data_IF_488911598754
#
_entry.id   IF_488911598754
#
_cell.length_a   1.000
_cell.length_b   1.000
_cell.length_c   1.000
_cell.angle_alpha   90.00
_cell.angle_beta   90.00
_cell.angle_gamma   90.00
#
_symmetry.space_group_name_H-M   'P 1'
#
loop_
_entity.id
_entity.type
_entity.pdbx_description
1 polymer ?
#
# COMPACT_ATOMS: atom_id res chain seq x y z
N UNK A 1 20.77 49.51 -1.27
CA UNK A 1 20.71 47.96 -2.08
C UNK A 1 19.79 46.58 -1.47
N UNK A 2 18.67 47.30 -2.08
CA UNK A 2 17.62 45.72 -1.16
C UNK A 2 17.50 44.72 -2.38
N UNK A 3 17.69 43.30 -1.20
CA UNK A 3 18.13 42.55 -2.02
C UNK A 3 16.57 41.76 -2.20
N UNK A 4 15.97 41.14 -3.26
CA UNK A 4 14.76 40.59 -3.08
C UNK A 4 14.70 39.17 -2.57
N UNK A 5 14.01 39.39 -1.20
CA UNK A 5 12.84 38.17 -0.81
C UNK A 5 12.63 37.16 -1.59
N UNK A 6 12.90 36.03 -1.67
CA UNK A 6 12.24 34.66 -2.83
C UNK A 6 11.36 34.28 -1.61
N UNK A 7 10.28 34.66 -1.82
CA UNK A 7 9.29 33.98 -1.53
C UNK A 7 8.72 32.46 -1.84
N UNK A 8 8.73 31.42 -1.31
CA UNK A 8 8.40 30.15 -1.46
C UNK A 8 7.13 30.27 -1.82
N UNK A 9 6.59 30.35 -3.26
CA UNK A 9 4.98 29.46 -3.55
C UNK A 9 5.16 28.51 -3.08
N UNK A 10 4.21 28.36 -2.19
CA UNK A 10 3.47 27.27 -1.88
C UNK A 10 2.62 26.48 -3.13
N UNK A 11 3.15 25.46 -3.53
CA UNK A 11 2.54 24.68 -4.43
C UNK A 11 1.21 24.21 -4.01
N UNK A 12 0.60 25.54 -4.12
CA UNK A 12 -1.59 24.71 -4.43
C UNK A 12 -1.38 23.96 -5.68
N UNK A 13 -2.53 22.56 -5.00
CA UNK A 13 -3.17 22.01 -5.97
C UNK A 13 -2.12 21.00 -7.47
N UNK A 14 -1.54 20.26 -7.48
CA UNK A 14 -1.05 19.21 -8.08
C UNK A 14 -1.99 17.97 -8.18
N UNK A 15 -2.82 17.59 -8.88
CA UNK A 15 -3.80 16.63 -8.81
C UNK A 15 -2.82 15.16 -9.36
N UNK A 16 -2.16 14.29 -8.51
CA UNK A 16 -1.33 12.99 -8.80
C UNK A 16 -2.16 12.03 -8.98
N UNK A 17 -1.63 11.08 -9.74
CA UNK A 17 -2.25 9.95 -10.42
C UNK A 17 -1.92 9.04 -9.64
N UNK A 18 -2.94 8.37 -8.97
CA UNK A 18 -3.25 7.58 -7.82
C UNK A 18 -3.71 6.20 -8.33
N UNK A 19 -3.04 4.96 -8.46
CA UNK A 19 -3.42 3.55 -8.50
C UNK A 19 -4.24 3.46 -7.52
N UNK A 20 -5.15 2.24 -7.78
CA UNK A 20 -5.91 1.15 -6.93
C UNK A 20 -4.97 0.34 -6.41
N UNK A 21 -5.38 -0.01 -5.19
CA UNK A 21 -4.33 -1.35 -4.55
C UNK A 21 -5.75 -2.21 -4.49
N UNK A 22 -5.71 -3.08 -5.29
CA UNK A 22 -6.28 -4.09 -5.34
C UNK A 22 -5.77 -5.05 -4.36
N UNK A 23 -6.89 -6.13 -3.33
CA UNK A 23 -6.79 -6.88 -2.79
C UNK A 23 -7.32 -8.47 -3.19
N UNK A 24 -6.69 -9.34 -3.25
CA UNK A 24 -7.55 -10.40 -3.39
C UNK A 24 -6.56 -11.65 -2.12
N UNK A 25 -7.18 -12.83 -1.65
CA UNK A 25 -7.20 -13.76 -1.42
C UNK A 25 -7.40 -15.49 -1.83
N UNK A 26 -6.12 -16.34 -1.55
CA UNK A 26 -6.38 -17.96 -1.77
C UNK A 26 -6.27 -18.15 -0.83
N UNK A 27 -7.64 -18.70 -0.53
CA UNK A 27 -8.00 -20.14 0.61
C UNK A 27 -7.01 -21.72 0.75
N UNK A 28 -7.04 -22.01 -0.46
CA UNK A 28 -5.93 -23.29 -1.03
C UNK A 28 -4.90 -23.42 -0.68
N UNK A 29 -4.15 -21.92 -1.05
CA UNK A 29 -2.77 -21.35 -0.72
C UNK A 29 -3.07 -20.10 -0.06
N UNK A 30 -2.93 -20.15 1.50
CA UNK A 30 -2.93 -18.78 2.32
C UNK A 30 -1.79 -17.82 1.77
N UNK A 31 -2.66 -17.19 1.11
CA UNK A 31 -1.81 -15.58 0.88
C UNK A 31 -2.54 -14.68 0.44
N UNK A 32 -2.29 -13.38 0.93
CA UNK A 32 -2.92 -12.15 0.22
C UNK A 32 -1.64 -11.46 -0.75
N UNK A 33 -2.31 -11.27 -2.26
CA UNK A 33 -1.82 -10.20 -2.71
C UNK A 33 -2.63 -8.96 -3.01
N UNK A 34 -1.77 -8.13 -3.11
CA UNK A 34 -2.21 -6.44 -3.60
C UNK A 34 -1.46 -6.15 -4.46
N UNK A 35 -2.41 -5.66 -5.48
CA UNK A 35 -1.48 -5.17 -7.31
C UNK A 35 -2.35 -3.69 -7.06
N UNK A 36 -1.48 -2.81 -8.28
CA UNK A 36 -2.64 -1.90 -9.11
C UNK A 36 -2.29 -2.09 -10.33
N UNK A 37 -2.63 -3.03 -10.90
CA UNK A 37 -2.90 -4.19 -12.33
C UNK A 37 -3.96 -4.48 -12.15
N UNK A 38 -5.19 -4.29 -12.98
CA UNK A 38 -6.18 -4.65 -12.45
C UNK A 38 -6.89 -5.83 -13.08
N UNK A 39 -6.00 -6.01 -14.72
CA UNK A 39 -5.95 -7.09 -15.43
C UNK A 39 -5.48 -8.70 -14.32
N UNK A 40 -4.16 -8.30 -13.96
CA UNK A 40 -3.57 -9.03 -12.67
C UNK A 40 -4.59 -10.12 -11.61
N UNK A 41 -5.55 -8.37 -10.95
CA UNK A 41 -6.38 -8.84 -9.92
C UNK A 41 -7.49 -9.93 -10.96
N UNK A 42 -8.11 -9.28 -11.97
CA UNK A 42 -9.17 -10.03 -12.65
C UNK A 42 -8.83 -11.35 -13.09
N UNK A 43 -7.30 -11.69 -13.71
CA UNK A 43 -7.09 -12.93 -13.70
C UNK A 43 -7.23 -13.67 -12.46
N UNK A 44 -6.37 -13.09 -11.51
CA UNK A 44 -5.69 -13.96 -9.94
C UNK A 44 -7.56 -14.54 -9.84
N UNK A 45 -8.66 -14.04 -9.90
CA UNK A 45 -10.37 -13.83 -9.20
C UNK A 45 -10.61 -15.15 -10.43
N UNK A 46 -10.45 -15.07 -11.70
CA UNK A 46 -11.27 -15.62 -12.68
C UNK A 46 -10.19 -16.77 -13.11
N UNK A 47 -9.35 -17.35 -12.93
CA UNK A 47 -7.93 -18.27 -13.45
C UNK A 47 -7.67 -19.09 -12.32
N UNK A 48 -7.10 -18.28 -11.17
CA UNK A 48 -6.23 -18.94 -10.43
C UNK A 48 -6.75 -19.19 -8.84
N UNK A 49 -8.07 -19.00 -8.85
CA UNK A 49 -8.94 -19.42 -7.97
C UNK A 49 -9.12 -18.64 -6.42
N UNK A 50 -8.52 -17.33 -6.45
CA UNK A 50 -8.50 -16.43 -5.68
C UNK A 50 -10.00 -15.88 -5.51
N UNK A 51 -10.06 -14.83 -4.15
CA UNK A 51 -11.14 -14.06 -3.89
C UNK A 51 -11.20 -12.95 -3.76
N UNK A 52 -11.57 -12.30 -4.63
CA UNK A 52 -11.32 -10.43 -5.00
C UNK A 52 -11.80 -9.79 -3.44
N UNK A 53 -11.34 -9.38 -2.73
CA UNK A 53 -11.79 -8.27 -1.61
C UNK A 53 -12.10 -6.73 -2.09
N UNK A 54 -11.78 -6.46 -3.32
CA UNK A 54 -11.99 -4.73 -3.54
C UNK A 54 -10.52 -4.26 -3.53
N UNK A 55 -10.87 -3.01 -3.47
CA UNK A 55 -9.58 -1.71 -3.36
C UNK A 55 -9.39 -1.98 -1.79
N UNK A 56 -8.22 -1.80 -1.35
CA UNK A 56 -7.64 -1.99 -0.12
C UNK A 56 -7.32 0.13 0.17
N UNK A 57 -6.95 1.08 -1.05
CA UNK A 57 -6.78 2.00 -0.87
C UNK A 57 -5.54 2.63 -2.05
N UNK A 58 -5.89 3.86 -2.33
CA UNK A 58 -5.02 4.35 -3.35
C UNK A 58 -3.86 4.54 -2.82
N UNK A 59 -3.14 4.34 -3.97
CA UNK A 59 -1.74 5.10 -3.78
C UNK A 59 -1.09 6.01 -4.74
N UNK A 60 -0.05 6.89 -4.78
CA UNK A 60 0.34 7.88 -5.61
C UNK A 60 1.21 6.85 -6.88
N UNK A 61 1.23 6.87 -8.01
CA UNK A 61 1.68 6.25 -9.15
C UNK A 61 3.39 6.53 -9.25
N UNK A 62 3.86 7.60 -9.12
CA UNK A 62 4.97 8.46 -9.07
C UNK A 62 5.40 8.62 -7.60
N UNK A 63 6.81 9.40 -7.42
CA UNK A 63 7.47 9.71 -6.41
C UNK A 63 6.82 10.86 -6.46
N UNK A 64 6.05 11.62 -5.02
CA UNK A 64 6.08 12.47 -4.86
C UNK A 64 6.87 12.87 -3.76
N UNK A 65 6.96 14.37 -3.39
CA UNK A 65 7.60 14.28 -1.76
C UNK A 65 6.60 13.52 -0.76
N UNK A 66 7.85 13.06 0.38
CA UNK A 66 7.49 12.74 1.54
C UNK A 66 7.07 11.27 1.00
N UNK A 67 7.06 10.37 -0.02
CA UNK A 67 6.48 8.86 -0.19
C UNK A 67 8.09 8.37 -0.47
N UNK A 68 7.81 7.17 -0.58
CA UNK A 68 8.72 6.23 -0.45
C UNK A 68 8.71 4.76 -1.93
N UNK A 69 8.86 4.35 -2.62
CA UNK A 69 8.68 3.06 -3.57
C UNK A 69 7.81 2.14 -1.93
N UNK A 70 6.72 1.39 -2.45
CA UNK A 70 6.13 0.19 -2.03
C UNK A 70 6.70 -0.99 -3.08
N UNK A 71 7.22 -1.62 -2.19
CA UNK A 71 7.99 -2.89 -2.90
C UNK A 71 7.44 -4.05 -2.64
N UNK A 72 7.12 -4.81 -3.95
CA UNK A 72 6.35 -6.17 -3.78
C UNK A 72 7.65 -6.95 -4.23
N UNK A 73 7.20 -8.19 -3.46
CA UNK A 73 7.86 -9.40 -3.13
C UNK A 73 7.70 -10.93 -3.05
N UNK A 74 7.69 -11.95 -3.83
CA UNK A 74 6.99 -12.86 -4.17
C UNK A 74 8.25 -14.18 -3.07
N UNK A 75 7.96 -15.37 -2.31
CA UNK A 75 8.32 -16.25 -2.17
C UNK A 75 7.49 -17.42 -2.79
N UNK A 76 8.18 -18.50 -3.94
CA UNK A 76 7.31 -19.54 -4.60
C UNK A 76 7.37 -20.21 -3.31
N UNK A 77 8.15 -20.68 -2.80
CA UNK A 77 8.37 -21.87 -1.45
C UNK A 77 7.39 -21.40 -0.42
N UNK A 78 7.50 -20.50 -0.12
CA UNK A 78 6.50 -19.78 0.87
C UNK A 78 5.10 -19.96 0.58
N UNK A 79 4.97 -19.64 -0.82
CA UNK A 79 3.34 -19.28 -1.48
C UNK A 79 2.98 -17.85 -0.54
N UNK A 80 3.64 -16.82 -0.51
CA UNK A 80 3.49 -15.81 0.42
C UNK A 80 4.10 -14.35 -0.58
N UNK A 81 3.20 -13.13 -0.60
CA UNK A 81 3.60 -11.90 -0.75
C UNK A 81 3.86 -11.36 0.17
N UNK A 82 4.90 -10.63 0.00
CA UNK A 82 5.59 -9.63 1.08
C UNK A 82 5.58 -7.94 0.44
N UNK A 83 5.16 -7.02 1.26
CA UNK A 83 5.61 -5.96 0.62
C UNK A 83 6.30 -5.23 1.39
N UNK A 84 7.22 -3.54 0.83
CA UNK A 84 7.59 -2.92 2.05
C UNK A 84 8.40 -1.78 1.69
N UNK A 85 8.16 -0.51 2.15
CA UNK A 85 8.65 0.72 2.10
C UNK A 85 10.09 0.46 2.76
N UNK A 86 10.39 -0.12 3.18
CA UNK A 86 12.06 -0.03 3.65
C UNK A 86 12.82 -1.15 2.94
N UNK A 87 13.46 -0.20 2.08
CA UNK A 87 14.74 -0.66 1.17
C UNK A 87 15.56 -1.92 1.90
N UNK A 88 15.87 -1.37 2.77
CA UNK A 88 17.06 -2.51 3.52
C UNK A 88 16.20 -3.74 4.08
N UNK A 89 14.82 -3.77 4.08
CA UNK A 89 14.22 -5.01 4.46
C UNK A 89 13.51 -5.67 3.21
N UNK A 90 13.54 -4.90 2.09
CA UNK A 90 13.41 -5.48 0.88
C UNK A 90 14.49 -5.99 0.55
N UNK A 91 15.84 -5.49 0.51
CA UNK A 91 17.16 -6.17 0.25
C UNK A 91 17.59 -7.39 0.94
N UNK A 92 16.96 -7.72 2.54
CA UNK A 92 17.07 -8.69 3.05
C UNK A 92 16.72 -10.14 2.96
N UNK A 93 15.07 -9.10 2.45
CA UNK A 93 14.31 -10.76 1.69
C UNK A 93 14.46 -11.22 0.04
N UNK A 94 14.91 -10.27 -0.15
CA UNK A 94 15.58 -10.80 -1.21
C UNK A 94 16.70 -12.01 -1.38
N UNK A 95 17.88 -11.39 -0.42
CA UNK A 95 19.00 -11.55 -0.42
C UNK A 95 19.62 -13.26 0.38
N UNK A 96 18.27 -13.47 1.63
CA UNK A 96 18.29 -13.80 2.61
C UNK A 96 17.51 -14.76 3.35
N UNK A 97 16.20 -14.54 2.29
CA UNK A 97 15.13 -15.50 3.27
C UNK A 97 14.29 -15.38 1.77
N UNK A 98 15.01 -15.87 0.47
CA UNK A 98 14.10 -16.64 -0.41
C UNK A 98 13.11 -15.62 -1.26
N UNK A 99 13.06 -14.16 -1.29
CA UNK A 99 11.78 -13.90 -1.32
C UNK A 99 12.29 -13.25 -2.81
N UNK A 100 11.56 -13.07 -4.06
CA UNK A 100 11.97 -12.49 -5.47
C UNK A 100 11.17 -11.35 -5.70
N UNK A 101 11.77 -10.30 -5.68
CA UNK A 101 11.29 -8.63 -6.11
C UNK A 101 10.70 -8.81 -7.08
N UNK A 102 9.23 -8.61 -7.39
CA UNK A 102 8.54 -8.50 -8.33
C UNK A 102 8.31 -6.43 -8.44
N UNK A 103 8.76 -5.57 -8.16
CA UNK A 103 8.87 -4.37 -8.25
C UNK A 103 8.01 -3.60 -7.33
N UNK A 104 7.92 -2.32 -7.96
CA UNK A 104 7.49 -1.17 -7.21
C UNK A 104 5.97 -0.91 -7.73
N UNK A 105 4.93 -0.83 -6.61
CA UNK A 105 3.89 -1.50 -6.83
C UNK A 105 2.84 -0.04 -6.77
N UNK A 106 3.59 0.96 -6.08
CA UNK A 106 3.62 2.10 -6.08
C UNK A 106 4.43 2.98 -5.22
N UNK A 107 3.71 4.32 -4.80
CA UNK A 107 4.43 5.29 -3.71
C UNK A 107 3.61 5.16 -2.03
N UNK A 108 3.85 5.06 -0.99
CA UNK A 108 3.52 5.36 -0.06
C UNK A 108 4.38 6.80 0.60
N UNK A 109 3.16 7.02 1.77
CA UNK A 109 4.28 8.00 2.49
C UNK A 109 4.57 7.54 3.94
N UNK A 110 5.94 8.08 4.08
CA UNK A 110 6.42 6.77 5.40
C UNK A 110 5.58 7.92 6.67
N UNK A 111 4.90 9.46 6.58
CA UNK A 111 4.20 9.70 7.96
C UNK A 111 2.70 10.14 7.38
N UNK A 112 1.83 10.31 8.26
CA UNK A 112 0.61 10.87 7.98
C UNK A 112 0.48 12.13 7.31
N UNK A 113 -0.61 12.40 6.30
CA UNK A 113 -0.61 13.55 5.86
C UNK A 113 -2.32 13.88 5.79
N UNK A 114 -2.64 14.57 5.67
CA UNK A 114 -4.14 14.85 5.41
C UNK A 114 -4.29 13.96 4.32
N UNK A 115 -5.27 13.48 4.43
CA UNK A 115 -6.56 12.65 4.00
C UNK A 115 -5.91 11.35 3.64
N UNK A 116 -4.91 10.74 4.58
CA UNK A 116 -4.07 9.43 4.37
C UNK A 116 -4.45 9.01 5.93
N UNK A 117 -4.63 7.29 5.42
CA UNK A 117 -4.49 6.40 7.08
C UNK A 117 -3.38 5.27 6.93
N UNK A 118 -3.15 4.77 8.06
CA UNK A 118 -2.63 3.79 7.96
C UNK A 118 -2.82 2.23 7.72
N UNK A 119 -1.55 2.08 6.65
CA UNK A 119 -2.09 0.84 6.68
C UNK A 119 -0.75 0.29 7.37
N UNK A 120 -2.26 -0.89 8.08
CA UNK A 120 -1.77 -1.94 9.17
C UNK A 120 -0.75 -3.34 8.50
N UNK A 121 0.05 -3.26 9.13
CA UNK A 121 1.13 -5.03 8.10
C UNK A 121 0.63 -6.09 9.73
N UNK A 122 0.25 -7.03 8.98
CA UNK A 122 0.25 -8.11 9.84
C UNK A 122 1.26 -9.51 9.19
N UNK A 123 1.27 -10.23 10.09
CA UNK A 123 2.10 -11.33 9.70
C UNK A 123 1.00 -12.91 10.58
N UNK A 124 1.26 -13.89 9.64
CA UNK A 124 0.69 -15.26 10.57
C UNK A 124 1.86 -16.00 9.92
N UNK A 125 2.86 -16.68 11.14
CA UNK A 125 3.61 -17.45 10.84
C UNK A 125 2.80 -18.90 10.93
N UNK A 126 2.06 -19.11 11.13
CA UNK A 126 0.66 -20.30 10.78
C UNK A 126 0.41 -20.66 9.55
N UNK A 127 0.18 -19.67 8.50
CA UNK A 127 -0.25 -19.62 7.29
C UNK A 127 0.94 -19.43 6.34
N UNK A 128 2.06 -18.58 7.38
CA UNK A 128 3.25 -17.72 6.18
C UNK A 128 2.45 -17.15 5.26
N UNK A 129 1.83 -16.19 5.87
CA UNK A 129 0.67 -15.17 5.00
C UNK A 129 0.99 -13.51 5.88
N UNK A 130 0.88 -12.41 4.74
CA UNK A 130 1.37 -11.21 5.53
C UNK A 130 0.40 -10.61 4.83
N UNK A 131 -0.40 -9.78 5.53
CA UNK A 131 -2.15 -9.14 5.50
C UNK A 131 -1.99 -7.59 5.96
N UNK A 132 -2.30 -7.13 4.86
CA UNK A 132 -2.33 -5.62 5.09
C UNK A 132 -3.56 -4.81 4.89
N UNK A 133 -4.35 -3.98 5.82
CA UNK A 133 -5.50 -3.45 6.12
C UNK A 133 -5.46 -1.75 6.12
N UNK A 134 -5.96 -0.64 5.35
CA UNK A 134 -6.53 0.15 6.20
C UNK A 134 -7.75 0.22 7.26
N UNK A 135 -7.95 -1.20 7.79
CA UNK A 135 -9.42 -1.08 8.79
C UNK A 135 -8.41 -1.60 9.80
N UNK A 136 -8.74 -0.13 11.04
CA UNK A 136 -8.57 -0.77 12.46
C UNK A 136 -9.12 -2.26 13.00
N UNK A 137 -10.23 -2.55 12.62
CA UNK A 137 -11.06 -3.01 13.39
C UNK A 137 -10.67 -4.69 12.62
N UNK A 138 -10.46 -4.93 11.60
CA UNK A 138 -9.91 -5.99 10.56
C UNK A 138 -8.28 -6.23 11.18
N UNK A 139 -7.50 -5.10 11.23
CA UNK A 139 -6.33 -5.84 11.49
C UNK A 139 -6.20 -6.19 13.52
N UNK A 140 -7.43 -5.68 14.10
CA UNK A 140 -7.73 -6.26 15.25
C UNK A 140 -8.64 -7.65 15.02
N UNK A 141 -9.26 -7.75 14.53
CA UNK A 141 -9.98 -8.68 13.94
C UNK A 141 -8.94 -10.23 13.35
N UNK A 142 -8.08 -9.60 12.73
CA UNK A 142 -7.01 -10.95 12.37
C UNK A 142 -6.06 -11.38 13.40
N UNK A 143 -5.66 -10.29 14.94
CA UNK A 143 -4.76 -10.63 15.65
C UNK A 143 -5.80 -11.50 16.39
N UNK A 144 -7.09 -11.56 16.83
CA UNK A 144 -7.68 -12.23 17.37
C UNK A 144 -7.76 -13.86 16.95
N UNK A 145 -7.63 -13.99 15.49
CA UNK A 145 -7.28 -15.06 14.58
C UNK A 145 -5.70 -15.52 14.14
N UNK A 146 -4.62 -15.00 14.92
CA UNK A 146 -3.54 -16.06 14.83
C UNK A 146 -2.39 -14.98 14.48
N UNK A 147 -2.83 -13.72 13.69
CA UNK A 147 -1.75 -12.74 13.03
C UNK A 147 -1.26 -11.61 14.05
N UNK A 148 0.33 -11.97 13.91
CA UNK A 148 0.79 -10.89 14.55
C UNK A 148 1.15 -9.40 14.38
N UNK A 149 0.75 -8.28 14.82
CA UNK A 149 0.99 -6.99 14.44
C UNK A 149 1.89 -6.62 14.32
N UNK A 150 2.66 -6.44 13.09
CA UNK A 150 3.92 -5.77 12.79
C UNK A 150 4.16 -4.51 12.51
N UNK A 151 3.02 -3.42 12.42
CA UNK A 151 3.32 -2.15 12.58
C UNK A 151 2.18 -1.82 11.83
N UNK A 152 2.87 0.05 10.95
CA UNK A 152 2.59 0.50 9.82
C UNK A 152 3.23 0.54 9.21
N UNK A 153 2.65 0.02 8.05
CA UNK A 153 3.73 -0.42 6.51
C UNK A 153 3.59 1.11 6.09
N UNK A 154 2.83 2.29 5.82
CA UNK A 154 3.05 3.53 5.44
C UNK A 154 1.44 3.92 5.60
N UNK A 155 1.21 5.15 5.01
CA UNK A 155 0.00 5.85 4.90
C UNK A 155 -0.50 6.08 3.59
N UNK A 156 -1.84 5.55 3.04
CA UNK A 156 -1.86 5.76 1.70
C UNK A 156 -3.93 6.35 1.79
N UNK A 157 -3.70 6.65 1.20
CA UNK A 157 -5.61 7.25 0.91
C UNK A 157 -6.33 5.96 0.92
N UNK A 158 -7.96 6.62 1.28
CA UNK A 158 -8.77 5.79 1.62
C UNK A 158 -9.29 5.61 -0.22
N UNK A 159 -10.03 4.01 -0.61
CA UNK A 159 -10.36 3.91 -1.35
C UNK A 159 -11.59 4.37 -1.99
N UNK A 160 -12.10 5.44 -1.56
CA UNK A 160 -13.07 6.78 -2.00
C UNK A 160 -12.69 7.87 -2.11
N UNK A 161 -11.10 8.05 -1.91
CA UNK A 161 -10.76 9.51 -1.98
C UNK A 161 -10.79 9.75 -3.42
N UNK A 162 -11.08 10.71 -3.82
CA UNK A 162 -10.86 11.57 -5.19
C UNK A 162 -10.47 13.08 -4.62
N UNK A 163 -9.58 13.25 -5.98
CA UNK A 163 -8.14 13.88 -6.09
C UNK A 163 -9.38 15.53 -6.62
N UNK A 164 -10.87 14.99 -6.99
CA UNK A 164 -11.20 16.33 -7.55
C UNK A 164 -12.78 17.69 -6.51
N UNK A 165 -12.39 16.82 -5.00
CA UNK A 165 -13.03 17.87 -4.47
C UNK A 165 -12.46 18.90 -3.47
N UNK A 166 -11.68 20.04 -4.30
CA UNK A 166 -11.44 21.14 -3.46
C UNK A 166 -12.40 22.47 -3.75
N UNK A 167 -13.98 22.37 -3.56
CA UNK A 167 -14.49 23.67 -3.84
C UNK A 167 -14.10 24.03 -2.41
N UNK A 168 -13.12 25.44 -2.51
CA UNK A 168 -13.18 26.54 -1.88
C UNK A 168 -14.58 27.21 -1.45
N UNK A 169 -15.00 26.79 -0.67
CA UNK A 169 -16.07 27.59 0.09
C UNK A 169 -15.57 28.93 0.70
N UNK A 170 -15.72 29.77 -0.56
CA UNK A 170 -15.56 31.70 -0.31
C UNK A 170 -16.60 31.82 0.71
N UNK A 171 -16.49 31.43 2.39
CA UNK A 171 -17.53 32.67 3.02
C UNK A 171 -17.68 33.36 2.78
N UNK A 172 -18.86 34.21 2.72
CA UNK A 172 -19.18 35.57 2.99
C UNK A 172 -18.63 36.06 4.00
#
# INVERSE_FOLDING_TARGET
>A
MSQPHTTSESKEGQAYELYSLYRAWSSSCPDHFYTNNFDEWENAINNLGYKGEGITGKIPKNYIPDTTPFYRLYSASATDHFYTANKAEMENAFQNLGYTPEGTVGYIYTCQIKGTNPLYRLYSSYATDHFYTLSESESKSAQGTGYAYEGIAGYIYPSDYSACEVTVDLGE
#
